data_IF_457472837583
#
_entry.id   IF_457472837583
#
_cell.length_a   1.000
_cell.length_b   1.000
_cell.length_c   1.000
_cell.angle_alpha   90.00
_cell.angle_beta   90.00
_cell.angle_gamma   90.00
#
_symmetry.space_group_name_H-M   'P 1'
#
loop_
_entity.id
_entity.type
_entity.pdbx_description
1 polymer ?
#
# COMPACT_ATOMS: atom_id res chain seq x y z
N UNK A 1 21.83 92.23 -3.53
CA UNK A 1 21.13 92.40 -4.54
C UNK A 1 21.84 90.96 -5.68
N UNK A 2 21.19 89.27 -5.24
CA UNK A 2 20.54 88.82 -6.79
C UNK A 2 21.17 88.19 -7.76
N UNK A 3 21.56 87.32 -7.70
CA UNK A 3 21.31 85.80 -8.80
C UNK A 3 22.03 85.77 -10.22
N UNK A 4 21.67 84.25 -10.61
CA UNK A 4 21.67 83.30 -10.27
C UNK A 4 22.40 82.14 -11.67
N UNK A 5 22.74 80.89 -10.95
CA UNK A 5 23.47 80.09 -11.50
C UNK A 5 22.25 79.73 -12.21
N UNK A 6 22.77 78.78 -13.22
CA UNK A 6 21.88 77.93 -14.38
C UNK A 6 21.75 76.45 -13.96
N UNK A 7 21.42 75.92 -13.49
CA UNK A 7 21.08 74.48 -13.13
C UNK A 7 19.56 73.82 -13.85
N UNK A 8 20.57 72.59 -14.69
CA UNK A 8 19.54 71.93 -15.38
C UNK A 8 19.29 70.70 -14.74
N UNK A 9 17.51 71.18 -15.02
CA UNK A 9 16.18 70.00 -14.26
C UNK A 9 16.20 68.62 -15.47
N UNK A 10 16.70 68.08 -15.28
CA UNK A 10 16.34 66.38 -15.88
C UNK A 10 15.30 66.02 -15.29
N UNK A 11 14.38 66.34 -15.93
CA UNK A 11 12.79 65.52 -16.10
C UNK A 11 12.52 63.90 -16.07
N UNK A 12 12.21 64.01 -14.88
CA UNK A 12 11.93 62.13 -14.81
C UNK A 12 10.25 62.15 -15.20
N UNK A 13 9.87 61.26 -16.67
CA UNK A 13 8.75 61.32 -17.07
C UNK A 13 8.11 60.03 -16.69
N UNK A 14 7.22 60.15 -15.69
CA UNK A 14 6.84 59.17 -14.94
C UNK A 14 5.35 58.63 -15.89
N UNK A 15 5.67 57.15 -16.24
CA UNK A 15 4.57 56.97 -17.08
C UNK A 15 3.07 56.18 -16.17
N UNK A 16 2.30 57.04 -16.08
CA UNK A 16 1.53 56.55 -15.37
C UNK A 16 1.06 55.35 -16.62
N UNK A 17 0.85 54.28 -16.37
CA UNK A 17 0.07 52.81 -16.90
C UNK A 17 -1.26 53.17 -16.25
N UNK A 18 -2.38 54.04 -17.40
CA UNK A 18 -3.63 54.09 -16.80
C UNK A 18 -4.49 52.37 -16.89
N UNK A 19 -4.11 52.00 -15.93
CA UNK A 19 -4.71 50.20 -15.74
C UNK A 19 -6.44 50.60 -16.12
N UNK A 20 -6.61 49.89 -17.17
CA UNK A 20 -7.97 49.75 -17.76
C UNK A 20 -9.35 49.30 -16.49
N UNK A 21 -10.37 50.15 -16.35
CA UNK A 21 -10.87 49.29 -15.60
C UNK A 21 -11.57 48.29 -15.99
N UNK A 22 -11.59 47.40 -15.16
CA UNK A 22 -12.25 45.70 -15.32
C UNK A 22 -13.37 45.63 -15.52
N UNK A 23 -14.33 45.44 -16.88
CA UNK A 23 -15.15 45.28 -16.95
C UNK A 23 -16.18 44.38 -16.17
N UNK A 24 -17.00 45.26 -15.34
CA UNK A 24 -17.93 44.63 -14.93
C UNK A 24 -18.83 43.83 -15.77
N UNK A 25 -19.26 42.92 -15.85
CA UNK A 25 -20.13 41.91 -17.05
C UNK A 25 -21.46 42.23 -16.31
N UNK A 26 -22.33 42.33 -16.90
CA UNK A 26 -23.98 42.54 -16.72
C UNK A 26 -24.38 41.33 -16.28
N UNK A 27 -25.23 41.17 -15.00
CA UNK A 27 -25.85 39.75 -15.08
C UNK A 27 -26.75 39.42 -16.01
N UNK A 28 -26.27 38.58 -16.32
CA UNK A 28 -26.96 37.44 -17.94
C UNK A 28 -28.56 37.02 -17.54
N UNK A 29 -29.22 37.00 -18.01
CA UNK A 29 -30.64 36.30 -18.22
C UNK A 29 -30.43 34.49 -18.60
N UNK A 30 -30.70 33.46 -18.15
CA UNK A 30 -30.40 32.03 -18.57
C UNK A 30 -31.92 31.42 -18.82
N UNK A 31 -31.55 30.95 -19.58
CA UNK A 31 -33.20 29.98 -19.41
C UNK A 31 -33.20 28.52 -19.13
N UNK A 32 -33.21 27.88 -18.14
CA UNK A 32 -32.86 26.25 -18.24
C UNK A 32 -33.45 25.41 -18.66
N UNK A 33 -32.49 25.04 -19.61
CA UNK A 33 -32.26 23.83 -20.43
C UNK A 33 -32.63 22.21 -19.42
N UNK A 34 -32.94 21.12 -20.78
CA UNK A 34 -33.14 19.85 -20.08
C UNK A 34 -31.73 19.41 -20.14
N UNK A 35 -31.51 18.34 -18.29
CA UNK A 35 -30.51 18.44 -17.63
C UNK A 35 -29.67 19.56 -17.10
N UNK A 36 -30.01 20.49 -17.09
CA UNK A 36 -29.29 21.29 -16.16
C UNK A 36 -29.59 21.18 -14.66
N UNK A 37 -28.49 21.88 -13.85
CA UNK A 37 -28.30 22.09 -13.02
C UNK A 37 -27.91 23.19 -12.39
N UNK A 38 -28.20 23.72 -11.20
CA UNK A 38 -27.92 24.82 -10.79
C UNK A 38 -25.62 25.20 -10.62
N UNK A 39 -25.68 24.12 -10.19
CA UNK A 39 -23.98 23.51 -10.19
C UNK A 39 -23.60 23.52 -12.21
N UNK A 40 -24.35 23.18 -13.44
CA UNK A 40 -23.49 23.30 -14.25
C UNK A 40 -23.73 24.64 -14.77
N UNK A 41 -24.88 25.08 -14.31
CA UNK A 41 -25.25 26.52 -14.93
C UNK A 41 -24.25 27.64 -13.91
N UNK A 42 -23.92 27.27 -13.22
CA UNK A 42 -22.77 28.16 -12.43
C UNK A 42 -21.61 28.09 -13.03
N UNK A 43 -21.11 26.54 -13.12
CA UNK A 43 -19.93 27.00 -14.06
C UNK A 43 -19.69 27.77 -15.24
N UNK A 44 -20.70 27.01 -16.31
CA UNK A 44 -20.79 27.63 -17.45
C UNK A 44 -20.70 29.35 -17.26
N UNK A 45 -21.39 29.95 -16.35
CA UNK A 45 -21.58 31.22 -16.29
C UNK A 45 -19.84 31.88 -15.30
N UNK A 46 -18.96 31.37 -14.75
CA UNK A 46 -17.95 31.59 -14.08
C UNK A 46 -18.68 32.26 -12.75
N UNK A 47 -19.50 31.64 -11.97
CA UNK A 47 -19.94 32.03 -11.12
C UNK A 47 -20.54 30.71 -9.96
N UNK A 48 -21.28 31.16 -8.90
CA UNK A 48 -21.35 30.13 -7.47
C UNK A 48 -22.84 29.94 -7.93
N UNK A 49 -23.13 28.86 -7.45
CA UNK A 49 -24.73 27.86 -7.19
C UNK A 49 -25.10 29.18 -6.09
N UNK A 50 -24.51 29.35 -4.89
CA UNK A 50 -24.85 30.53 -3.86
C UNK A 50 -25.07 31.63 -4.50
N UNK A 51 -24.31 32.91 -5.22
CA UNK A 51 -24.78 33.91 -5.91
C UNK A 51 -25.99 33.50 -7.05
N UNK A 52 -26.15 32.87 -7.45
CA UNK A 52 -27.65 32.20 -8.22
C UNK A 52 -29.08 32.33 -7.40
N UNK A 53 -28.54 31.28 -6.37
CA UNK A 53 -30.12 30.96 -5.88
C UNK A 53 -30.17 32.62 -4.84
N UNK A 54 -29.23 33.42 -4.44
CA UNK A 54 -29.22 34.78 -3.89
C UNK A 54 -30.00 35.53 -4.51
N UNK A 55 -29.48 35.66 -6.28
CA UNK A 55 -30.15 36.75 -7.26
C UNK A 55 -31.31 36.43 -7.94
N UNK A 56 -31.95 34.85 -7.46
CA UNK A 56 -32.67 34.77 -7.73
C UNK A 56 -34.26 33.81 -6.73
N UNK A 57 -34.04 34.54 -5.39
CA UNK A 57 -34.57 33.64 -4.55
C UNK A 57 -34.96 32.70 -4.42
N UNK A 58 -34.29 31.59 -4.50
CA UNK A 58 -34.47 30.21 -4.73
C UNK A 58 -34.78 29.73 -2.90
N UNK A 59 -35.62 29.04 -2.85
CA UNK A 59 -35.68 28.23 -1.40
C UNK A 59 -35.00 26.69 -1.79
N UNK A 60 -35.02 25.88 -2.37
CA UNK A 60 -34.21 24.72 -3.02
C UNK A 60 -33.17 25.18 -4.25
N UNK A 61 -32.59 25.04 -4.31
CA UNK A 61 -31.18 24.95 -5.40
C UNK A 61 -30.84 23.37 -5.74
N UNK A 62 -31.69 22.82 -5.72
CA UNK A 62 -32.22 21.52 -6.58
C UNK A 62 -33.22 21.42 -7.69
N UNK A 63 -33.94 22.24 -7.23
CA UNK A 63 -35.47 22.64 -8.04
C UNK A 63 -35.60 23.65 -8.76
N UNK A 64 -34.90 23.38 -9.91
CA UNK A 64 -34.75 24.21 -11.04
C UNK A 64 -35.90 23.37 -12.40
N UNK A 65 -36.34 24.15 -13.10
CA UNK A 65 -37.63 23.88 -14.46
C UNK A 65 -37.23 24.33 -15.78
N UNK A 66 -37.21 23.11 -15.71
CA UNK A 66 -36.79 23.30 -17.97
C UNK A 66 -37.82 24.63 -18.29
N UNK A 67 -37.30 25.64 -18.95
CA UNK A 67 -37.90 26.42 -18.84
C UNK A 67 -37.88 28.07 -18.30
N UNK A 68 -37.81 27.61 -17.11
CA UNK A 68 -37.38 28.41 -15.74
C UNK A 68 -36.38 29.93 -16.42
N UNK A 69 -36.51 30.93 -16.08
CA UNK A 69 -35.76 32.01 -16.14
C UNK A 69 -34.63 32.40 -14.95
N UNK A 70 -33.58 32.20 -15.21
CA UNK A 70 -32.61 32.79 -13.95
C UNK A 70 -31.59 34.06 -14.25
N UNK A 71 -31.35 34.46 -13.49
CA UNK A 71 -30.84 36.04 -13.29
C UNK A 71 -29.10 35.17 -12.63
N UNK A 72 -28.09 35.35 -13.78
CA UNK A 72 -27.04 34.99 -13.18
C UNK A 72 -26.11 35.73 -12.79
N UNK A 73 -25.77 36.38 -11.73
CA UNK A 73 -24.88 37.42 -11.47
C UNK A 73 -23.54 37.23 -12.11
N UNK A 74 -22.83 38.58 -12.37
CA UNK A 74 -21.47 38.21 -12.82
C UNK A 74 -20.38 38.68 -12.04
N UNK A 75 -19.23 38.38 -12.21
CA UNK A 75 -18.20 38.75 -11.03
C UNK A 75 -18.05 38.95 -9.49
N UNK A 76 -18.94 37.59 -9.32
CA UNK A 76 -17.97 37.34 -7.97
C UNK A 76 -17.64 36.39 -8.22
N UNK A 77 -15.69 36.82 -7.76
CA UNK A 77 -14.41 36.24 -7.75
C UNK A 77 -14.64 35.43 -6.18
N UNK A 78 -15.67 34.39 -7.24
CA UNK A 78 -15.35 32.83 -6.33
C UNK A 78 -13.45 33.04 -5.56
N UNK A 79 -13.22 33.13 -4.45
CA UNK A 79 -12.77 32.23 -3.65
C UNK A 79 -12.76 30.58 -4.03
N UNK A 80 -12.15 29.67 -4.92
CA UNK A 80 -12.71 28.77 -6.10
C UNK A 80 -13.80 28.32 -5.71
N UNK A 81 -14.29 27.90 -6.95
CA UNK A 81 -15.76 26.69 -6.99
C UNK A 81 -15.51 25.45 -6.30
N UNK A 82 -16.26 25.10 -5.26
CA UNK A 82 -16.03 24.32 -4.57
C UNK A 82 -16.35 23.35 -5.47
N UNK A 83 -15.02 22.59 -5.44
CA UNK A 83 -14.60 21.36 -6.18
C UNK A 83 -15.73 20.32 -5.61
N UNK A 84 -16.85 19.70 -6.63
CA UNK A 84 -17.50 18.73 -6.45
C UNK A 84 -17.30 17.45 -6.93
N UNK A 85 -17.48 16.15 -6.42
CA UNK A 85 -17.73 14.76 -7.42
C UNK A 85 -18.57 13.93 -7.17
N UNK A 86 -19.09 12.91 -8.45
CA UNK A 86 -20.43 12.43 -8.44
C UNK A 86 -19.86 11.17 -8.99
N UNK A 87 -19.95 10.33 -7.73
CA UNK A 87 -19.46 8.70 -7.64
C UNK A 87 -20.39 8.41 -8.41
N UNK A 88 -19.80 7.42 -9.48
CA UNK A 88 -19.59 6.43 -10.56
C UNK A 88 -19.41 5.25 -10.24
N UNK A 89 -20.17 4.04 -10.62
CA UNK A 89 -20.23 2.35 -10.47
C UNK A 89 -19.08 2.21 -10.06
N UNK A 90 -18.68 1.72 -9.39
CA UNK A 90 -17.39 1.00 -8.82
C UNK A 90 -16.51 1.65 -8.05
N UNK A 91 -16.93 3.47 -7.96
CA UNK A 91 -15.97 4.03 -7.14
C UNK A 91 -16.04 3.48 -5.49
N UNK A 92 -14.63 4.47 -5.07
CA UNK A 92 -14.26 3.78 -3.45
C UNK A 92 -14.24 5.52 -3.00
N UNK A 93 -14.44 5.55 -1.63
CA UNK A 93 -14.07 7.09 -1.12
C UNK A 93 -12.59 7.12 -1.68
N UNK A 94 -12.00 5.68 -0.91
CA UNK A 94 -10.08 5.93 -1.42
C UNK A 94 -9.86 5.90 -2.74
N UNK A 95 -10.40 6.02 -3.86
CA UNK A 95 -10.23 6.30 -5.13
C UNK A 95 -9.97 7.77 -5.22
N UNK A 96 -11.73 8.15 -5.00
CA UNK A 96 -12.04 9.53 -4.80
C UNK A 96 -11.09 10.47 -4.37
N UNK A 97 -10.67 9.98 -2.66
CA UNK A 97 -10.17 10.77 -2.12
C UNK A 97 -8.45 10.87 -2.96
N UNK A 98 -8.20 9.74 -3.49
CA UNK A 98 -6.67 9.87 -4.31
C UNK A 98 -6.51 10.88 -5.80
N UNK A 99 -8.02 10.57 -6.44
CA UNK A 99 -8.21 11.25 -7.21
C UNK A 99 -7.83 12.58 -7.07
N UNK A 100 -8.21 12.76 -6.52
CA UNK A 100 -8.40 14.59 -5.90
C UNK A 100 -7.62 14.82 -4.98
N UNK A 101 -6.51 14.02 -4.10
CA UNK A 101 -5.36 14.40 -3.36
C UNK A 101 -5.61 14.73 -2.35
N UNK A 102 -6.53 13.89 -1.47
CA UNK A 102 -7.15 14.20 -0.43
C UNK A 102 -7.28 12.76 1.09
N UNK A 103 -7.61 12.62 2.06
CA UNK A 103 -7.36 11.59 2.50
C UNK A 103 -8.98 11.42 2.63
N UNK A 104 -9.63 10.09 2.88
CA UNK A 104 -10.88 9.72 2.95
C UNK A 104 -11.24 9.87 4.08
N UNK A 105 -10.82 10.17 5.23
CA UNK A 105 -11.57 10.67 6.61
C UNK A 105 -11.42 12.05 6.53
N UNK A 106 -10.81 13.20 5.81
CA UNK A 106 -10.98 14.33 5.46
C UNK A 106 -12.17 14.92 4.39
N UNK A 107 -12.56 13.45 3.55
CA UNK A 107 -13.71 13.73 2.57
C UNK A 107 -14.42 13.45 3.34
N UNK A 108 -14.88 12.58 4.29
CA UNK A 108 -15.76 12.11 5.03
C UNK A 108 -16.24 13.10 5.78
N UNK A 109 -15.54 14.11 6.87
CA UNK A 109 -15.78 14.39 7.76
C UNK A 109 -16.30 15.76 6.64
N UNK A 110 -15.92 16.01 5.91
CA UNK A 110 -15.94 17.39 4.83
C UNK A 110 -17.93 17.01 3.98
N UNK A 111 -18.20 15.59 3.82
CA UNK A 111 -19.13 15.05 3.66
C UNK A 111 -20.40 14.57 4.80
N UNK A 112 -19.80 15.16 6.16
CA UNK A 112 -20.80 14.12 6.96
C UNK A 112 -20.75 12.73 7.07
N UNK A 113 -19.84 12.06 6.16
CA UNK A 113 -19.92 10.63 6.58
C UNK A 113 -19.17 9.75 7.50
N UNK A 114 -19.84 8.89 8.25
CA UNK A 114 -19.49 8.16 9.23
C UNK A 114 -18.52 6.61 8.94
N UNK A 115 -19.26 6.14 7.50
CA UNK A 115 -18.43 5.14 7.32
C UNK A 115 -18.24 4.49 5.92
N UNK A 116 -17.05 4.92 5.26
CA UNK A 116 -16.02 5.27 4.34
C UNK A 116 -16.52 4.15 3.26
N UNK A 117 -17.57 3.30 3.28
CA UNK A 117 -18.25 2.01 2.26
C UNK A 117 -19.49 2.51 2.30
N UNK A 118 -19.62 3.47 2.78
CA UNK A 118 -21.50 4.36 2.42
C UNK A 118 -21.29 5.07 1.25
N UNK A 119 -21.06 4.77 0.31
CA UNK A 119 -21.08 5.84 -0.93
C UNK A 119 -22.07 5.21 -2.22
N UNK A 120 -22.72 5.58 -2.62
CA UNK A 120 -23.78 5.01 -3.57
C UNK A 120 -23.58 6.02 -5.05
N UNK A 121 -23.91 5.29 -5.74
CA UNK A 121 -23.58 5.69 -7.28
C UNK A 121 -24.88 6.95 -7.96
N UNK A 122 -24.52 8.39 -7.74
CA UNK A 122 -24.96 9.35 -7.96
C UNK A 122 -24.79 10.25 -7.01
N UNK A 123 -24.22 9.78 -5.66
CA UNK A 123 -23.73 10.90 -4.75
C UNK A 123 -22.64 11.96 -5.03
N UNK A 124 -23.13 13.26 -4.56
CA UNK A 124 -22.61 13.87 -4.86
C UNK A 124 -21.72 14.54 -3.59
N UNK A 125 -20.04 14.10 -3.83
CA UNK A 125 -18.98 14.65 -2.74
C UNK A 125 -18.68 15.68 -3.31
N UNK A 126 -18.90 16.76 -2.14
CA UNK A 126 -17.85 18.15 -1.61
C UNK A 126 -16.35 17.25 -1.56
N UNK A 127 -15.66 17.50 -2.81
CA UNK A 127 -14.27 17.94 -2.39
C UNK A 127 -13.92 18.84 -1.97
N UNK A 128 -12.76 18.78 -0.58
CA UNK A 128 -12.04 19.46 -0.05
C UNK A 128 -11.34 20.48 -1.24
N UNK A 129 -11.02 21.80 -0.68
CA UNK A 129 -9.86 22.92 -1.76
C UNK A 129 -8.97 22.12 -1.14
N UNK A 130 -7.79 21.77 -2.08
CA UNK A 130 -6.67 21.46 -1.64
C UNK A 130 -5.92 21.68 -0.50
N UNK A 131 -5.57 21.31 0.31
CA UNK A 131 -5.46 21.57 1.52
C UNK A 131 -4.74 20.82 2.62
N UNK A 132 -3.75 20.93 3.73
CA UNK A 132 -2.68 20.58 3.90
C UNK A 132 -2.40 18.88 4.37
N UNK A 133 -1.81 18.53 3.58
CA UNK A 133 -1.77 16.52 4.28
C UNK A 133 -1.62 15.85 2.71
N UNK A 134 -1.28 16.15 1.51
CA UNK A 134 -1.08 15.64 0.58
C UNK A 134 -0.05 16.87 0.63
N UNK A 135 1.56 16.22 0.49
CA UNK A 135 2.14 17.52 -0.52
C UNK A 135 2.06 18.62 -1.51
N UNK A 136 1.64 19.11 -2.17
CA UNK A 136 1.11 20.33 -3.16
C UNK A 136 2.72 19.22 -3.96
N UNK A 137 3.84 19.14 -3.97
CA UNK A 137 4.61 18.52 -4.31
C UNK A 137 5.56 17.97 -3.62
N UNK A 138 5.83 16.36 -4.18
CA UNK A 138 6.82 15.69 -2.60
C UNK A 138 7.97 16.54 -2.28
N UNK A 139 8.50 16.35 -1.49
CA UNK A 139 9.69 16.78 -1.50
C UNK A 139 10.92 16.28 -1.80
N UNK A 140 11.51 16.85 -2.82
CA UNK A 140 12.53 16.49 -3.65
C UNK A 140 13.34 16.03 -2.75
N UNK A 141 14.16 14.63 -3.32
CA UNK A 141 14.06 14.01 -4.76
C UNK A 141 12.49 13.20 -5.24
N UNK A 142 11.68 13.28 -4.30
CA UNK A 142 10.82 12.30 -4.32
C UNK A 142 9.59 13.15 -5.38
N UNK A 143 8.82 12.08 -6.25
CA UNK A 143 8.19 12.39 -7.39
C UNK A 143 6.88 11.69 -7.62
N UNK A 144 6.82 10.60 -6.93
CA UNK A 144 5.64 9.65 -6.99
C UNK A 144 6.23 8.44 -5.75
N UNK A 145 4.92 8.48 -4.95
CA UNK A 145 4.83 7.38 -3.94
C UNK A 145 3.81 6.47 -4.67
N UNK A 146 3.76 5.16 -4.90
CA UNK A 146 2.48 4.52 -4.29
C UNK A 146 2.46 3.22 -3.45
N UNK A 147 1.83 3.25 -2.73
CA UNK A 147 2.05 2.50 -1.76
C UNK A 147 0.35 1.68 -1.56
N UNK A 148 0.41 0.16 -1.80
CA UNK A 148 -0.82 -0.67 -2.10
C UNK A 148 -1.02 -2.05 -2.18
N UNK A 149 -1.93 -2.69 -2.47
CA UNK A 149 -3.43 -2.00 -2.00
C UNK A 149 -3.26 -2.06 -0.86
N UNK A 150 -4.25 -0.84 -0.27
CA UNK A 150 -4.72 -0.48 1.28
C UNK A 150 -6.06 -1.07 1.11
N UNK A 151 -6.73 -1.71 2.29
CA UNK A 151 -5.63 -1.34 3.86
C UNK A 151 -4.69 -2.63 3.48
N UNK A 152 -3.73 -2.80 4.68
CA UNK A 152 -2.60 -3.40 4.71
C UNK A 152 -3.43 -4.49 5.79
N UNK A 153 -3.20 -6.02 5.28
CA UNK A 153 -3.64 -7.12 5.82
C UNK A 153 -2.62 -7.51 6.67
N UNK A 154 -3.08 -8.14 7.59
CA UNK A 154 -2.19 -8.78 8.82
C UNK A 154 -1.63 -10.19 8.10
N UNK A 155 -0.59 -10.27 8.44
CA UNK A 155 0.52 -11.58 7.73
C UNK A 155 0.59 -11.38 6.14
N UNK A 156 0.28 -10.91 5.51
CA UNK A 156 0.04 -10.15 3.74
C UNK A 156 1.71 -9.47 3.48
N UNK A 157 1.58 -9.12 2.75
CA UNK A 157 2.57 -8.11 2.04
C UNK A 157 2.08 -7.13 1.28
N UNK A 158 2.28 -5.83 1.26
CA UNK A 158 2.32 -4.84 -0.09
C UNK A 158 3.44 -4.01 -0.90
N UNK A 159 3.08 -3.96 -2.13
CA UNK A 159 4.18 -3.48 -2.56
C UNK A 159 4.41 -1.74 -2.51
N UNK A 160 5.52 -1.45 -2.34
CA UNK A 160 5.82 0.11 -2.08
C UNK A 160 6.32 0.53 -3.73
N UNK A 161 6.14 1.32 -4.06
CA UNK A 161 7.02 1.81 -5.41
C UNK A 161 7.35 3.12 -5.49
N UNK A 162 8.64 3.72 -5.93
CA UNK A 162 8.84 5.47 -5.84
C UNK A 162 9.50 5.55 -6.88
N UNK A 163 9.47 6.77 -7.44
CA UNK A 163 9.69 7.49 -8.18
C UNK A 163 10.20 9.13 -7.95
N UNK A 164 11.79 8.91 -8.34
CA UNK A 164 12.52 10.16 -7.77
C UNK A 164 13.06 10.69 -9.25
N UNK A 165 13.24 11.96 -8.62
CA UNK A 165 13.20 12.87 -9.83
C UNK A 165 15.00 13.13 -9.85
N UNK A 166 15.67 12.81 -9.10
CA UNK A 166 17.46 12.60 -9.01
C UNK A 166 17.74 10.92 -8.28
N UNK A 167 18.74 10.80 -8.50
CA UNK A 167 19.12 9.60 -8.24
C UNK A 167 19.34 9.48 -6.80
N UNK A 168 18.61 8.38 -5.74
CA UNK A 168 19.01 8.50 -4.52
C UNK A 168 19.18 6.70 -4.12
N UNK A 169 19.33 6.33 -2.99
CA UNK A 169 19.32 5.51 -2.24
C UNK A 169 18.27 5.30 -1.72
N UNK A 170 17.48 3.90 -1.81
CA UNK A 170 15.63 4.38 -0.85
C UNK A 170 15.87 3.21 0.55
N UNK A 171 15.02 3.79 1.15
CA UNK A 171 14.65 2.78 1.87
C UNK A 171 13.70 3.08 2.90
N UNK A 172 12.53 1.97 3.18
CA UNK A 172 11.36 2.31 3.75
C UNK A 172 11.67 1.84 5.25
N UNK A 173 10.82 2.31 6.45
CA UNK A 173 10.74 1.67 7.69
C UNK A 173 9.46 1.71 7.65
N UNK A 174 8.76 0.33 8.38
CA UNK A 174 7.62 0.12 8.63
C UNK A 174 7.20 -1.02 9.42
N UNK A 175 6.34 -1.20 10.55
CA UNK A 175 6.48 -1.66 11.79
C UNK A 175 7.64 -1.84 12.49
N UNK A 176 8.76 -1.21 12.81
CA UNK A 176 9.93 -1.47 13.08
C UNK A 176 10.83 -1.89 12.48
N UNK A 177 10.47 -2.56 10.85
CA UNK A 177 11.51 -3.12 10.09
C UNK A 177 11.93 -2.22 9.25
N UNK A 178 12.92 -2.43 8.94
CA UNK A 178 13.64 -1.70 7.72
C UNK A 178 13.88 -2.63 6.43
N UNK A 179 13.12 -2.10 5.28
CA UNK A 179 12.79 -2.48 3.99
C UNK A 179 14.25 -1.38 2.92
N UNK A 180 14.83 -2.36 2.49
CA UNK A 180 15.87 -1.49 1.19
C UNK A 180 14.81 -1.54 -0.09
N UNK A 181 14.92 -0.45 -0.80
CA UNK A 181 13.98 -0.72 -1.88
C UNK A 181 15.19 -1.06 -2.90
N UNK A 182 14.65 -2.10 -3.87
CA UNK A 182 15.54 -2.26 -5.03
C UNK A 182 15.26 -1.11 -6.20
N UNK A 183 16.31 -0.52 -6.35
CA UNK A 183 16.58 0.02 -7.99
C UNK A 183 15.99 -0.15 -9.17
N UNK A 184 15.35 0.95 -9.38
CA UNK A 184 14.97 1.02 -10.41
C UNK A 184 15.66 1.79 -12.01
N UNK A 185 14.96 2.12 -13.18
CA UNK A 185 15.42 2.98 -13.58
C UNK A 185 15.44 4.83 -12.96
N UNK A 186 13.81 4.96 -12.52
CA UNK A 186 13.37 6.29 -12.09
C UNK A 186 13.25 6.01 -10.64
N UNK A 187 13.66 5.38 -9.67
CA UNK A 187 13.65 5.10 -8.46
C UNK A 187 13.70 3.96 -7.66
N UNK A 188 13.26 3.29 -7.20
CA UNK A 188 12.82 2.43 -6.72
C UNK A 188 11.54 1.38 -5.92
N UNK A 189 11.55 0.14 -5.74
CA UNK A 189 10.34 -1.00 -5.43
C UNK A 189 10.77 -1.94 -4.51
N UNK A 190 9.68 -2.23 -4.04
CA UNK A 190 9.95 -3.28 -2.29
C UNK A 190 8.81 -3.84 -2.14
N UNK A 191 8.88 -4.75 -0.61
CA UNK A 191 7.42 -5.23 -0.32
C UNK A 191 7.55 -4.81 1.09
N UNK A 192 6.25 -4.82 1.74
CA UNK A 192 6.52 -4.76 3.32
C UNK A 192 5.99 -5.38 3.70
N UNK A 193 6.32 -6.13 4.61
CA UNK A 193 5.40 -6.70 5.09
C UNK A 193 4.98 -6.71 6.54
N UNK A 194 3.17 -7.04 7.05
CA UNK A 194 2.59 -6.84 8.02
C UNK A 194 2.29 -8.21 8.63
N UNK A 195 3.00 -8.57 10.02
CA UNK A 195 3.14 -9.58 11.00
C UNK A 195 1.81 -10.03 10.84
N UNK A 196 1.37 -11.22 11.58
CA UNK A 196 0.34 -11.94 11.19
C UNK A 196 -0.43 -11.36 12.53
N UNK A 197 0.27 -11.57 13.57
CA UNK A 197 0.04 -10.64 14.89
C UNK A 197 -0.18 -9.51 15.30
N UNK A 198 -0.05 -8.84 14.32
CA UNK A 198 0.70 -7.22 14.39
C UNK A 198 -1.28 -7.04 14.89
N UNK A 199 -1.49 -5.94 15.44
CA UNK A 199 -2.94 -5.64 16.21
C UNK A 199 -3.14 -4.72 15.06
N UNK A 200 -4.91 -4.51 14.41
CA UNK A 200 -5.38 -3.92 13.66
C UNK A 200 -4.71 -2.40 13.95
N UNK A 201 -4.70 -1.33 13.16
CA UNK A 201 -4.86 -0.18 13.53
C UNK A 201 -4.06 1.03 12.43
N UNK A 202 -3.50 2.41 12.49
CA UNK A 202 -2.54 3.43 11.68
C UNK A 202 -1.25 3.16 12.23
N UNK A 203 -0.46 2.83 10.99
CA UNK A 203 0.98 2.42 11.62
C UNK A 203 1.55 3.17 10.89
N UNK A 204 2.91 4.60 11.06
CA UNK A 204 3.83 5.20 10.09
C UNK A 204 4.16 4.57 9.39
N UNK A 205 4.37 4.72 7.74
CA UNK A 205 5.57 4.37 7.11
C UNK A 205 6.52 5.64 6.67
N UNK A 206 8.13 5.25 7.13
CA UNK A 206 8.68 6.49 6.98
C UNK A 206 9.64 5.49 5.71
N UNK A 207 8.93 6.59 4.84
CA UNK A 207 10.41 6.72 3.30
C UNK A 207 11.79 7.39 3.09
N UNK A 208 12.67 6.95 3.32
CA UNK A 208 13.96 7.95 2.96
C UNK A 208 15.09 7.27 1.58
N UNK A 209 14.81 8.85 1.29
CA UNK A 209 16.30 9.02 0.02
C UNK A 209 17.09 9.30 0.66
N UNK A 210 18.34 8.67 0.23
CA UNK A 210 19.56 9.17 0.32
C UNK A 210 20.53 9.31 -0.87
N UNK A 211 21.00 11.02 -0.97
CA UNK A 211 21.17 10.95 -2.40
C UNK A 211 23.00 10.60 -2.20
N UNK A 212 23.42 10.88 -3.07
CA UNK A 212 25.07 10.16 -3.04
C UNK A 212 26.09 11.50 -2.74
N UNK A 213 25.48 12.48 -2.37
CA UNK A 213 26.22 13.23 -1.19
C UNK A 213 26.42 13.36 0.45
N UNK A 214 25.37 12.02 0.43
CA UNK A 214 25.12 12.05 1.78
C UNK A 214 23.83 12.46 2.47
N UNK A 215 22.87 13.54 1.79
CA UNK A 215 21.80 14.24 2.06
C UNK A 215 20.62 13.12 2.38
N UNK A 216 19.99 13.54 3.39
CA UNK A 216 18.64 12.80 3.54
C UNK A 216 17.34 13.24 3.59
N UNK A 217 16.23 12.66 3.07
CA UNK A 217 15.32 13.60 2.93
C UNK A 217 14.08 12.16 3.45
N UNK A 218 13.12 12.81 3.99
CA UNK A 218 12.28 11.52 4.26
C UNK A 218 10.84 11.67 4.41
N UNK A 219 10.03 10.81 3.89
CA UNK A 219 8.65 11.38 3.74
C UNK A 219 7.52 10.35 4.84
N UNK A 220 6.48 10.76 5.63
CA UNK A 220 5.99 10.19 6.25
C UNK A 220 4.52 9.38 6.05
N UNK A 221 3.82 8.54 5.66
CA UNK A 221 3.18 8.36 5.46
C UNK A 221 2.13 7.48 6.28
N UNK A 222 1.02 7.08 6.74
CA UNK A 222 0.07 6.63 7.27
C UNK A 222 -0.63 5.24 6.75
N UNK A 223 0.05 4.22 7.26
CA UNK A 223 -0.78 2.79 6.65
C UNK A 223 -2.10 2.28 7.37
N UNK A 224 -3.19 1.75 7.20
CA UNK A 224 -3.99 1.19 7.46
C UNK A 224 -3.80 -0.37 7.42
N UNK A 225 -3.58 -1.17 8.54
CA UNK A 225 -3.59 -2.66 9.28
C UNK A 225 -4.69 -3.04 9.40
N UNK A 226 -5.20 -3.68 9.00
CA UNK A 226 -6.92 -4.25 9.37
C UNK A 226 -6.16 -5.93 9.37
N UNK A 227 -7.04 -6.30 10.40
CA UNK A 227 -7.10 -7.95 10.90
C UNK A 227 -7.59 -9.05 9.28
N UNK A 228 -6.58 -10.07 9.94
CA UNK A 228 -6.56 -11.49 8.57
C UNK A 228 -7.31 -11.79 9.40
N UNK A 229 -8.22 -13.07 8.23
CA UNK A 229 -9.47 -13.92 8.21
C UNK A 229 -8.69 -15.33 8.87
N UNK A 230 -7.98 -15.31 10.25
CA UNK A 230 -7.34 -15.82 10.75
C UNK A 230 -7.86 -17.04 12.14
N UNK A 231 -8.27 -18.12 11.64
CA UNK A 231 -8.90 -19.32 12.92
C UNK A 231 -8.30 -19.29 14.19
N UNK A 232 -8.16 -19.94 14.84
CA UNK A 232 -8.23 -20.63 15.78
C UNK A 232 -7.95 -22.00 16.32
N UNK A 233 -6.65 -22.40 16.42
CA UNK A 233 -6.78 -24.52 16.42
C UNK A 233 -6.24 -25.02 17.71
N UNK A 234 -6.39 -25.92 18.47
CA UNK A 234 -5.81 -26.10 19.86
C UNK A 234 -5.33 -27.50 19.48
N UNK A 235 -4.01 -27.94 19.81
CA UNK A 235 -3.27 -29.14 18.96
C UNK A 235 -2.59 -29.64 20.36
N UNK A 236 -2.72 -30.92 20.32
CA UNK A 236 -2.17 -31.68 21.45
C UNK A 236 -1.21 -32.46 20.79
N UNK A 237 -0.17 -32.34 21.33
CA UNK A 237 1.48 -33.32 20.31
C UNK A 237 1.36 -34.40 21.52
N UNK A 238 1.96 -35.64 20.55
CA UNK A 238 2.67 -36.80 20.82
C UNK A 238 3.87 -36.76 22.10
N UNK A 239 3.88 -37.29 23.49
CA UNK A 239 4.80 -37.13 24.19
C UNK A 239 6.50 -37.08 24.20
N UNK A 240 6.69 -37.49 22.87
CA UNK A 240 8.06 -38.02 22.35
C UNK A 240 8.59 -36.46 21.32
N UNK A 241 7.47 -35.79 21.58
CA UNK A 241 7.28 -34.33 20.50
C UNK A 241 7.58 -33.62 21.70
N UNK A 242 6.99 -33.41 22.68
CA UNK A 242 6.83 -32.19 23.74
C UNK A 242 7.96 -31.48 23.88
N UNK A 243 9.46 -32.27 23.80
CA UNK A 243 10.98 -31.70 24.14
C UNK A 243 11.08 -31.01 23.23
N UNK A 244 10.55 -30.74 21.98
CA UNK A 244 10.83 -29.97 20.78
C UNK A 244 10.29 -28.22 20.84
N UNK A 245 9.32 -28.06 22.01
CA UNK A 245 8.73 -26.75 22.32
C UNK A 245 9.63 -26.24 23.10
N UNK A 246 11.13 -26.78 23.33
CA UNK A 246 12.19 -26.23 24.35
C UNK A 246 12.05 -24.57 23.48
N UNK A 247 11.73 -23.93 24.33
CA UNK A 247 12.08 -22.24 24.19
C UNK A 247 13.66 -21.60 23.46
N UNK A 248 14.41 -22.59 24.02
CA UNK A 248 16.15 -22.16 23.64
C UNK A 248 16.07 -22.99 22.20
N UNK A 249 15.53 -24.31 21.76
CA UNK A 249 16.10 -24.65 20.33
C UNK A 249 15.05 -24.07 18.90
N UNK A 250 13.58 -23.14 19.75
CA UNK A 250 13.09 -23.07 18.73
C UNK A 250 13.74 -21.97 18.55
N UNK A 251 14.30 -20.94 19.58
CA UNK A 251 14.95 -19.54 19.00
C UNK A 251 16.34 -19.60 18.25
N UNK A 252 17.04 -20.77 18.50
CA UNK A 252 18.30 -21.03 18.03
C UNK A 252 18.26 -21.58 16.83
N UNK A 253 17.15 -22.43 15.86
CA UNK A 253 16.92 -22.46 15.32
C UNK A 253 15.88 -20.98 14.31
N UNK A 254 14.73 -20.76 14.71
CA UNK A 254 14.67 -19.22 14.35
C UNK A 254 15.71 -18.73 13.90
N UNK A 255 17.15 -18.24 14.75
CA UNK A 255 17.85 -17.37 14.26
C UNK A 255 19.06 -18.21 12.97
N UNK A 256 18.70 -19.51 12.62
CA UNK A 256 19.36 -19.73 11.68
C UNK A 256 18.54 -19.72 10.37
N UNK A 257 17.26 -19.66 10.61
CA UNK A 257 16.19 -19.48 9.39
C UNK A 257 16.74 -17.97 9.26
N UNK A 258 16.57 -17.20 10.29
CA UNK A 258 16.60 -15.81 9.96
C UNK A 258 17.77 -15.38 9.16
N UNK A 259 18.84 -15.82 9.50
CA UNK A 259 19.95 -15.91 9.19
C UNK A 259 19.97 -16.14 7.40
N UNK A 260 19.57 -16.97 7.19
CA UNK A 260 19.42 -17.87 5.94
C UNK A 260 18.36 -16.89 4.85
N UNK A 261 17.16 -16.55 5.59
CA UNK A 261 16.05 -15.43 4.79
C UNK A 261 16.20 -13.99 5.02
N UNK A 262 17.00 -12.97 5.23
CA UNK A 262 17.12 -11.98 5.87
C UNK A 262 17.88 -11.25 4.73
N UNK A 263 19.31 -11.64 4.31
CA UNK A 263 20.14 -11.04 3.56
C UNK A 263 19.12 -10.36 2.35
N UNK A 264 19.49 -9.34 1.52
CA UNK A 264 18.80 -8.21 0.61
C UNK A 264 19.65 -8.61 -0.71
N UNK A 265 18.70 -9.20 -1.69
CA UNK A 265 19.21 -8.82 -2.68
C UNK A 265 18.80 -8.65 -4.10
N UNK A 266 19.12 -7.17 -4.53
CA UNK A 266 18.18 -6.69 -5.28
C UNK A 266 17.83 -6.99 -6.86
N UNK A 267 17.99 -7.82 -6.95
CA UNK A 267 17.77 -8.96 -8.01
C UNK A 267 16.29 -9.72 -8.10
N UNK A 268 15.52 -9.55 -8.58
CA UNK A 268 14.23 -10.26 -8.45
C UNK A 268 14.23 -11.72 -9.13
N UNK A 269 14.44 -12.70 -8.57
CA UNK A 269 14.31 -14.10 -9.22
C UNK A 269 12.63 -15.09 -9.12
N UNK A 270 11.72 -14.23 -9.32
CA UNK A 270 10.57 -14.40 -9.42
C UNK A 270 9.51 -13.22 -10.79
N UNK A 271 8.73 -14.40 -11.56
CA UNK A 271 7.75 -13.54 -12.43
C UNK A 271 6.19 -13.81 -12.13
N UNK A 272 5.56 -13.31 -11.87
CA UNK A 272 4.06 -13.69 -11.72
C UNK A 272 3.91 -14.21 -9.90
N UNK A 273 2.52 -15.10 -10.36
CA UNK A 273 2.49 -16.11 -9.20
C UNK A 273 3.60 -17.17 -8.72
N UNK A 274 3.70 -17.49 -7.74
CA UNK A 274 4.65 -18.68 -7.44
C UNK A 274 3.56 -19.89 -7.47
N UNK A 275 4.39 -20.79 -8.11
CA UNK A 275 3.70 -22.35 -8.00
C UNK A 275 3.85 -22.79 -6.74
N UNK A 276 2.35 -23.58 -6.30
CA UNK A 276 2.25 -24.48 -5.05
C UNK A 276 3.38 -25.60 -5.34
N UNK A 277 4.30 -26.13 -4.19
CA UNK A 277 5.84 -26.84 -4.15
C UNK A 277 4.67 -28.31 -4.04
N UNK A 278 3.50 -28.38 -4.92
CA UNK A 278 3.07 -30.20 -4.63
C UNK A 278 2.05 -30.22 -6.09
N UNK A 279 2.71 -31.42 -6.56
CA UNK A 279 1.37 -31.42 -7.33
C UNK A 279 -0.46 -31.30 -6.64
N UNK A 280 -1.28 -31.07 -7.05
CA UNK A 280 -2.59 -31.28 -6.28
C UNK A 280 -2.89 -30.94 -5.14
N UNK A 281 -2.16 -29.25 -4.84
CA UNK A 281 -2.46 -29.26 -3.83
C UNK A 281 -3.54 -28.71 -2.92
N UNK A 282 -3.54 -29.64 -1.68
CA UNK A 282 -4.61 -29.49 -1.01
C UNK A 282 -4.47 -29.29 0.47
N UNK A 283 -4.85 -27.72 0.91
CA UNK A 283 -4.14 -26.97 2.56
C UNK A 283 -5.28 -28.23 3.57
N UNK A 284 -4.34 -28.10 4.08
CA UNK A 284 -4.29 -29.25 5.47
C UNK A 284 -4.86 -28.26 6.81
N UNK A 285 -3.61 -27.25 6.51
CA UNK A 285 -3.94 -26.55 7.56
C UNK A 285 -3.57 -24.72 7.11
N UNK A 286 -4.30 -23.64 7.23
CA UNK A 286 -3.89 -22.52 6.73
C UNK A 286 -2.97 -21.67 7.25
N UNK A 287 -2.48 -20.49 6.94
CA UNK A 287 -1.71 -20.27 7.50
C UNK A 287 -1.35 -18.75 8.58
N UNK A 288 -1.64 -18.62 9.37
CA UNK A 288 -1.83 -17.33 10.32
C UNK A 288 -2.67 -17.68 11.35
N UNK A 289 -3.40 -18.89 11.29
CA UNK A 289 -4.26 -19.66 12.28
C UNK A 289 -3.39 -19.65 13.53
N UNK A 290 -4.30 -19.37 14.78
CA UNK A 290 -3.84 -19.29 16.38
C UNK A 290 -3.37 -20.58 16.80
N UNK A 291 -2.21 -20.94 17.57
CA UNK A 291 -2.30 -22.19 17.88
C UNK A 291 -1.98 -22.56 19.45
N UNK A 292 -2.68 -22.88 20.39
CA UNK A 292 -2.58 -23.32 21.41
C UNK A 292 -1.89 -24.95 21.39
N UNK A 293 -1.06 -25.02 22.37
CA UNK A 293 -0.27 -26.35 22.55
C UNK A 293 -0.51 -26.87 24.09
N UNK A 294 -0.91 -28.13 24.15
CA UNK A 294 -1.40 -29.19 25.60
C UNK A 294 -2.20 -28.15 26.25
N UNK A 295 -3.06 -27.23 25.60
CA UNK A 295 -4.09 -26.45 26.73
C UNK A 295 -3.67 -24.98 27.19
N UNK A 296 -2.54 -24.61 26.56
CA UNK A 296 -1.62 -23.07 26.58
C UNK A 296 -2.49 -22.23 26.15
N UNK A 297 -1.64 -20.98 26.67
CA UNK A 297 -2.35 -19.82 25.55
C UNK A 297 -2.18 -20.08 24.10
N UNK A 298 -3.10 -18.96 23.17
CA UNK A 298 -2.85 -18.92 22.02
C UNK A 298 -1.86 -17.34 21.31
N UNK A 299 -0.62 -17.70 22.13
CA UNK A 299 0.32 -17.29 21.92
C UNK A 299 1.19 -17.45 20.63
N UNK A 300 1.09 -18.36 20.31
CA UNK A 300 1.91 -17.99 18.71
C UNK A 300 0.54 -18.78 17.56
N UNK A 301 1.00 -18.66 16.03
CA UNK A 301 0.39 -18.80 15.04
C UNK A 301 0.59 -19.74 14.21
N UNK A 302 0.41 -20.43 13.02
CA UNK A 302 0.89 -21.34 11.69
C UNK A 302 1.87 -20.07 10.77
N UNK A 303 3.17 -20.22 10.92
CA UNK A 303 3.56 -19.49 10.30
C UNK A 303 3.91 -19.65 8.61
N UNK A 304 3.43 -21.00 8.24
CA UNK A 304 2.74 -21.20 6.74
C UNK A 304 1.96 -21.95 6.54
N UNK A 305 1.97 -22.64 5.04
CA UNK A 305 0.75 -23.43 4.71
C UNK A 305 1.19 -24.28 4.62
N UNK A 306 -0.10 -25.95 5.17
CA UNK A 306 0.61 -27.05 5.65
C UNK A 306 -0.47 -27.62 3.83
N UNK A 307 0.46 -28.41 3.32
CA UNK A 307 -0.22 -29.06 1.92
C UNK A 307 -0.35 -30.25 2.31
N UNK A 308 -1.03 -31.39 1.72
CA UNK A 308 -1.31 -32.47 1.82
C UNK A 308 -0.41 -33.79 1.03
N UNK A 309 -0.01 -34.29 1.76
CA UNK A 309 1.58 -35.10 0.88
C UNK A 309 1.98 -36.50 1.71
N UNK A 310 1.68 -37.42 1.40
CA UNK A 310 2.50 -38.72 1.59
C UNK A 310 3.85 -38.74 1.71
N UNK A 311 4.59 -39.33 2.67
CA UNK A 311 5.91 -39.60 2.60
C UNK A 311 6.75 -40.20 1.21
N UNK A 312 7.32 -39.50 0.57
CA UNK A 312 7.67 -39.48 -0.56
C UNK A 312 7.24 -39.08 -1.51
N UNK A 313 6.20 -38.16 -1.37
CA UNK A 313 5.45 -37.27 -2.43
C UNK A 313 6.82 -35.87 -2.82
N UNK A 314 6.94 -35.45 -4.19
CA UNK A 314 8.23 -34.85 -4.58
C UNK A 314 7.72 -33.05 -4.27
N UNK A 315 8.79 -32.75 -3.49
CA UNK A 315 8.49 -31.36 -3.36
C UNK A 315 9.22 -30.06 -4.14
N UNK A 316 8.66 -29.14 -5.26
CA UNK A 316 9.57 -28.46 -6.32
C UNK A 316 9.12 -26.76 -6.15
N UNK A 317 10.70 -26.27 -6.41
CA UNK A 317 10.43 -24.71 -6.51
C UNK A 317 9.35 -24.48 -6.67
N UNK A 318 8.79 -23.23 -5.95
CA UNK A 318 7.57 -22.53 -6.36
C UNK A 318 8.36 -20.94 -7.21
N UNK A 319 9.40 -20.89 -7.61
CA UNK A 319 10.00 -19.60 -8.32
C UNK A 319 11.52 -19.81 -8.51
N UNK A 320 12.35 -19.60 -9.72
CA UNK A 320 13.91 -19.26 -9.28
C UNK A 320 14.29 -18.56 -7.89
N UNK A 321 14.93 -19.42 -7.46
CA UNK A 321 16.11 -19.23 -6.38
C UNK A 321 17.08 -19.49 -5.87
N UNK A 322 17.92 -19.17 -5.50
CA UNK A 322 19.11 -19.75 -4.84
C UNK A 322 18.78 -20.07 -3.24
N UNK A 323 19.51 -21.59 -3.44
CA UNK A 323 19.28 -22.60 -1.95
C UNK A 323 20.34 -21.70 -0.93
N UNK A 324 19.58 -21.23 0.29
CA UNK A 324 20.26 -20.79 1.07
C UNK A 324 20.48 -21.60 2.34
N UNK A 325 19.44 -22.90 2.72
CA UNK A 325 19.60 -23.70 3.53
C UNK A 325 19.58 -24.97 3.17
N UNK A 326 20.26 -26.01 3.26
CA UNK A 326 19.55 -26.98 2.70
C UNK A 326 20.29 -28.56 3.53
N UNK A 327 19.37 -28.39 4.76
CA UNK A 327 20.24 -29.44 6.14
C UNK A 327 19.28 -29.85 7.13
N UNK A 328 19.66 -30.96 7.40
CA UNK A 328 18.71 -31.15 8.87
C UNK A 328 19.11 -30.07 9.94
N UNK A 329 17.38 -29.86 10.73
CA UNK A 329 17.28 -28.79 11.68
C UNK A 329 16.29 -29.79 12.82
N UNK A 330 16.48 -29.03 14.10
CA UNK A 330 15.86 -30.00 15.13
C UNK A 330 14.49 -30.02 15.43
N UNK A 331 13.65 -28.70 15.07
CA UNK A 331 12.52 -28.86 15.70
C UNK A 331 11.85 -28.56 13.83
N UNK A 332 12.23 -27.98 12.59
CA UNK A 332 11.47 -27.66 11.33
C UNK A 332 12.17 -29.41 10.65
N UNK A 333 12.98 -30.25 11.06
CA UNK A 333 13.57 -31.51 10.49
C UNK A 333 14.30 -30.90 9.29
N UNK A 334 14.36 -32.21 8.42
CA UNK A 334 15.03 -31.76 7.33
C UNK A 334 14.42 -30.46 6.40
N UNK A 335 15.31 -29.75 5.78
CA UNK A 335 14.30 -28.54 5.74
C UNK A 335 15.26 -28.03 4.55
N UNK A 336 14.52 -27.20 3.83
CA UNK A 336 14.77 -26.12 2.36
C UNK A 336 14.77 -24.88 2.49
N UNK A 337 15.23 -23.89 2.15
CA UNK A 337 14.73 -22.59 2.07
C UNK A 337 15.76 -22.37 0.70
N UNK A 338 15.20 -21.38 -0.09
CA UNK A 338 15.34 -20.86 -0.92
C UNK A 338 15.15 -19.18 -1.00
N UNK A 339 16.25 -18.93 -1.32
CA UNK A 339 16.32 -16.65 -1.19
C UNK A 339 15.82 -16.54 -2.90
N UNK A 340 14.58 -15.64 -2.98
CA UNK A 340 14.19 -15.15 -4.49
C UNK A 340 14.30 -13.84 -4.58
N UNK A 341 15.35 -13.14 -4.05
CA UNK A 341 15.67 -11.70 -4.46
C UNK A 341 14.81 -10.75 -3.14
N UNK A 342 14.75 -9.52 -3.40
CA UNK A 342 13.94 -8.34 -2.32
C UNK A 342 13.82 -8.73 -1.43
N UNK A 343 14.79 -9.40 -0.27
CA UNK A 343 14.44 -10.20 0.91
C UNK A 343 13.37 -11.01 1.01
N UNK A 344 12.39 -11.69 -0.05
CA UNK A 344 11.89 -13.06 -0.27
C UNK A 344 12.71 -14.30 -0.01
N UNK A 345 12.30 -14.94 0.84
CA UNK A 345 12.89 -16.45 0.96
C UNK A 345 11.20 -16.85 1.20
N UNK A 346 11.56 -18.76 0.36
CA UNK A 346 10.46 -19.56 0.87
C UNK A 346 11.22 -20.98 1.60
N UNK A 347 10.05 -21.44 2.28
CA UNK A 347 10.96 -22.94 3.07
C UNK A 347 9.94 -23.88 3.46
N UNK A 348 10.56 -25.16 3.30
CA UNK A 348 10.30 -26.09 2.66
C UNK A 348 10.68 -27.10 4.41
N UNK A 349 9.80 -27.77 5.41
CA UNK A 349 10.03 -28.19 6.39
C UNK A 349 9.34 -30.00 6.40
N UNK A 350 10.17 -30.56 7.33
CA UNK A 350 9.71 -32.29 7.38
C UNK A 350 9.78 -33.01 6.68
N UNK A 351 10.69 -32.51 5.52
CA UNK A 351 11.31 -33.57 4.68
C UNK A 351 11.32 -34.61 4.74
N UNK A 352 11.53 -35.82 4.13
CA UNK A 352 11.84 -37.35 4.36
C UNK A 352 13.34 -37.35 3.76
N UNK A 353 13.64 -36.55 2.52
CA UNK A 353 14.75 -36.29 1.74
C UNK A 353 14.97 -35.13 1.46
N UNK A 354 15.85 -34.51 1.12
CA UNK A 354 16.54 -33.10 0.31
C UNK A 354 17.37 -33.41 -0.67
N UNK A 355 16.78 -33.07 -2.35
CA UNK A 355 17.78 -33.07 -3.49
C UNK A 355 18.28 -31.65 -3.46
N UNK A 356 18.51 -30.78 -3.02
CA UNK A 356 19.52 -29.91 -3.24
C UNK A 356 20.32 -29.62 -2.28
N UNK A 357 21.70 -28.65 -3.39
CA UNK A 357 22.56 -28.32 -1.56
C UNK A 357 22.16 -26.55 -1.40
N UNK A 358 23.68 -26.51 -0.59
CA UNK A 358 23.27 -24.94 -0.57
C UNK A 358 24.14 -24.30 -1.44
N UNK A 359 23.79 -22.86 -1.89
CA UNK A 359 24.62 -22.25 -3.14
C UNK A 359 23.98 -22.82 -4.42
N UNK A 360 23.26 -23.83 -4.42
CA UNK A 360 22.43 -24.28 -5.78
C UNK A 360 21.39 -23.21 -6.24
N UNK A 361 21.58 -23.09 -7.56
CA UNK A 361 20.23 -22.24 -8.37
C UNK A 361 19.18 -22.90 -8.84
N UNK A 362 18.58 -23.08 -8.70
CA UNK A 362 16.89 -23.68 -9.17
C UNK A 362 15.88 -22.47 -9.97
N UNK A 363 15.61 -23.36 -10.74
CA UNK A 363 14.13 -22.92 -11.74
C UNK A 363 12.94 -23.47 -10.59
N UNK A 364 12.27 -22.32 -11.27
CA UNK A 364 9.81 -22.68 -10.81
C UNK A 364 9.74 -24.26 -11.68
N UNK A 365 9.99 -25.45 -10.65
CA UNK A 365 9.02 -26.76 -10.87
C UNK A 365 10.35 -27.46 -10.41
N UNK A 366 11.44 -27.29 -10.63
CA UNK A 366 13.06 -28.30 -9.77
C UNK A 366 12.63 -28.90 -8.81
N UNK A 367 13.25 -29.77 -8.78
CA UNK A 367 12.90 -30.86 -7.66
C UNK A 367 13.85 -30.38 -6.12
N UNK A 368 13.05 -30.28 -4.83
CA UNK A 368 13.17 -29.94 -3.73
C UNK A 368 14.26 -30.81 -2.91
N UNK A 369 13.04 -31.60 -3.12
CA UNK A 369 13.11 -32.94 -2.00
C UNK A 369 11.60 -33.55 -1.86
N UNK A 370 11.39 -34.44 -0.55
CA UNK A 370 10.28 -35.44 -0.78
C UNK A 370 9.20 -34.70 0.70
N UNK A 371 8.33 -35.00 0.35
CA UNK A 371 7.50 -34.47 1.69
C UNK A 371 7.54 -36.02 3.01
N UNK A 372 7.64 -35.44 4.09
CA UNK A 372 7.92 -36.48 5.10
C UNK A 372 7.06 -35.92 6.57
N UNK A 373 7.73 -36.13 8.12
CA UNK A 373 7.28 -36.57 8.81
C UNK A 373 8.46 -35.80 9.96
N UNK A 374 9.73 -34.98 9.35
CA UNK A 374 10.90 -35.03 10.51
C UNK A 374 10.25 -33.80 11.19
N UNK A 375 11.54 -33.84 12.52
CA UNK A 375 10.92 -32.83 13.14
C UNK A 375 9.43 -33.02 14.01
N UNK A 376 9.07 -31.52 14.51
CA UNK A 376 7.73 -31.39 15.43
C UNK A 376 7.00 -31.55 14.23
N UNK A 377 6.45 -32.17 13.72
CA UNK A 377 5.35 -32.68 12.90
C UNK A 377 4.04 -33.38 13.44
N UNK A 378 2.90 -33.90 13.16
CA UNK A 378 1.77 -34.71 14.02
C UNK A 378 1.88 -35.91 12.58
N UNK A 379 2.27 -35.58 11.61
CA UNK A 379 1.93 -36.76 10.21
C UNK A 379 2.54 -36.31 8.55
N UNK A 380 2.63 -37.03 8.54
CA UNK A 380 3.54 -36.68 7.10
C UNK A 380 2.42 -35.61 6.03
N UNK A 381 2.63 -34.10 5.50
CA UNK A 381 2.66 -33.34 5.08
C UNK A 381 3.75 -32.46 4.93
N UNK A 382 3.71 -31.14 4.08
CA UNK A 382 4.59 -29.91 3.51
C UNK A 382 4.27 -29.00 3.95
N UNK A 383 5.20 -28.68 5.34
CA UNK A 383 5.12 -27.14 5.40
C UNK A 383 5.51 -26.09 4.98
N UNK A 384 4.72 -25.19 4.09
CA UNK A 384 5.56 -24.53 3.04
C UNK A 384 5.22 -23.12 3.66
N UNK A 385 6.41 -22.36 3.98
CA UNK A 385 6.73 -20.84 4.06
C UNK A 385 6.78 -19.93 3.09
N UNK A 386 6.77 -18.47 3.47
CA UNK A 386 6.90 -17.63 2.71
C UNK A 386 7.49 -16.38 3.79
N UNK A 387 8.81 -15.74 3.40
CA UNK A 387 9.05 -14.67 4.51
C UNK A 387 9.28 -13.30 3.63
N UNK A 388 9.13 -12.39 4.18
CA UNK A 388 10.01 -10.88 3.67
C UNK A 388 10.39 -10.31 4.76
N UNK A 389 11.66 -10.02 4.71
CA UNK A 389 12.70 -9.62 5.91
C UNK A 389 12.23 -10.65 6.72
N UNK A 390 12.48 -11.64 6.75
CA UNK A 390 12.40 -12.66 7.94
C UNK A 390 10.64 -12.87 8.82
N UNK A 391 9.97 -12.03 8.21
CA UNK A 391 8.77 -11.78 8.48
C UNK A 391 7.97 -12.97 7.67
N UNK A 392 6.97 -13.94 8.66
CA UNK A 392 6.00 -14.88 7.86
C UNK A 392 4.80 -13.90 7.27
N UNK A 393 4.83 -14.35 6.00
CA UNK A 393 3.37 -13.68 5.10
C UNK A 393 2.63 -15.33 4.68
N UNK A 394 1.45 -15.02 4.29
CA UNK A 394 0.89 -16.19 3.80
C UNK A 394 1.09 -16.35 2.40
N UNK A 395 1.52 -17.59 2.20
CA UNK A 395 2.16 -18.15 0.62
C UNK A 395 0.96 -18.32 0.06
N UNK A 396 -0.34 -18.16 -0.04
CA UNK A 396 -1.28 -17.87 -0.78
C UNK A 396 -1.63 -16.74 -1.37
N UNK A 397 -1.12 -15.55 -0.67
CA UNK A 397 -0.99 -14.49 -1.29
C UNK A 397 -0.26 -14.26 -2.90
N UNK A 398 1.14 -15.20 -3.04
CA UNK A 398 1.75 -15.51 -3.35
C UNK A 398 1.53 -16.65 -4.72
N UNK A 399 0.67 -17.62 -3.95
CA UNK A 399 0.61 -18.68 -4.92
C UNK A 399 -0.97 -18.22 -5.82
N UNK A 400 -1.67 -17.30 -5.65
CA UNK A 400 -2.92 -17.09 -5.91
C UNK A 400 -2.86 -16.00 -6.65
N UNK A 401 -2.03 -14.94 -6.44
CA UNK A 401 -1.87 -13.50 -6.99
C UNK A 401 -0.38 -13.28 -7.28
N UNK A 402 -0.39 -12.67 -8.17
CA UNK A 402 1.27 -11.86 -8.86
C UNK A 402 1.24 -11.14 -7.38
N UNK A 403 2.45 -11.34 -6.86
CA UNK A 403 2.70 -10.12 -6.02
C UNK A 403 4.20 -9.23 -6.84
N UNK A 404 4.10 -7.82 -6.98
CA UNK A 404 5.13 -6.92 -7.53
C UNK A 404 6.65 -7.77 -7.43
#
# INVERSE_FOLDING_TARGET
MARGRWGVLIGLALALALARPAFAQEPVRYTVQPGDTLTRIAARFGTTVGAIVEANGLTNPNLIYVGQVLVIPAGVSASSPERVHVVQPGETLYRIALRYGTTVERLMALNGLNNPNRIFVGQVLRIPEEAPGVPAAWPSPFVEIQVGPAPAIQGRVFPLRVRLSQPATLQATFLGVSYPLAPTAAGGEGLLAVPAMQAPGVYPLTITARSPDGRTVSVNLQVRVIAGPYGREAIRLPPDRQNLLDPKLIQEEREKILAACTPFEPERRWSGPFRYPVENPQVTSPFGTRRSYNGGPYSSYHEGLDLRGTTGTPVYAPAEGLVALAEPLIVRGNAVILRHGWGVCSGYWHLSAVAVQPGQSVKAGDLLGYVGNTGLSTGAHLHWEIRVRGIPVDPRQWAESPVP
#
